data_IF_549498617247
#
_entry.id   IF_549498617247
#
_cell.length_a   1.000
_cell.length_b   1.000
_cell.length_c   1.000
_cell.angle_alpha   90.00
_cell.angle_beta   90.00
_cell.angle_gamma   90.00
#
_symmetry.space_group_name_H-M   'P 1'
#
loop_
_entity.id
_entity.type
_entity.pdbx_description
1 polymer ?
#
# COMPACT_ATOMS: atom_id res chain seq x y z
N UNK A 1 43.95 43.38 3.74
CA UNK A 1 43.59 41.93 3.12
C UNK A 1 42.79 41.23 3.62
N UNK A 2 42.76 41.74 5.28
CA UNK A 2 41.66 40.64 6.21
C UNK A 2 40.36 40.60 6.10
N UNK A 3 39.57 41.32 5.32
CA UNK A 3 38.25 41.97 6.43
C UNK A 3 37.11 41.01 5.05
N UNK A 4 37.71 40.91 3.77
CA UNK A 4 37.25 40.41 2.87
C UNK A 4 36.81 38.90 2.75
N UNK A 5 37.98 38.20 3.89
CA UNK A 5 38.24 37.26 3.84
C UNK A 5 37.20 36.19 4.52
N UNK A 6 36.68 37.29 5.26
CA UNK A 6 35.55 36.67 7.05
C UNK A 6 34.42 36.71 6.28
N UNK A 7 34.21 37.78 5.14
CA UNK A 7 32.58 37.90 4.63
C UNK A 7 32.90 36.77 4.09
N UNK A 8 33.55 36.53 3.01
CA UNK A 8 33.53 35.04 1.86
C UNK A 8 32.70 33.55 2.90
N UNK A 9 33.83 33.46 4.38
CA UNK A 9 33.76 32.45 5.16
C UNK A 9 32.38 32.28 5.45
N UNK A 10 31.88 33.38 6.21
CA UNK A 10 30.51 33.82 6.53
C UNK A 10 29.36 33.14 6.06
N UNK A 11 29.88 33.60 4.62
CA UNK A 11 28.66 33.30 3.57
C UNK A 11 28.80 32.25 3.37
N UNK A 12 30.19 31.28 3.43
CA UNK A 12 29.99 29.89 3.17
C UNK A 12 29.34 29.06 3.93
N UNK A 13 29.66 29.35 5.54
CA UNK A 13 28.71 29.00 6.50
C UNK A 13 27.24 29.21 6.57
N UNK A 14 26.93 29.82 6.18
CA UNK A 14 25.30 30.22 5.72
C UNK A 14 24.96 28.81 4.61
N UNK A 15 25.38 29.43 3.52
CA UNK A 15 25.13 28.28 2.55
C UNK A 15 24.79 26.80 2.81
N UNK A 16 25.88 26.53 3.40
CA UNK A 16 25.90 24.92 3.88
C UNK A 16 25.26 24.85 5.37
N UNK A 17 24.98 25.59 6.27
CA UNK A 17 23.76 25.32 6.99
C UNK A 17 22.68 25.12 5.96
N UNK A 18 22.49 25.99 5.51
CA UNK A 18 20.92 26.38 4.38
C UNK A 18 20.33 24.59 3.54
N UNK A 19 21.65 24.32 3.46
CA UNK A 19 21.75 22.94 2.56
C UNK A 19 21.42 21.72 3.61
N UNK A 20 22.34 21.39 4.38
CA UNK A 20 21.89 20.85 5.64
C UNK A 20 20.13 20.86 5.83
N UNK A 21 20.07 22.09 6.21
CA UNK A 21 18.66 22.15 6.04
C UNK A 21 17.51 21.54 5.41
N UNK A 22 17.84 22.11 4.18
CA UNK A 22 16.96 21.76 2.96
C UNK A 22 16.58 20.06 2.80
N UNK A 23 18.30 19.47 3.00
CA UNK A 23 18.43 17.81 2.83
C UNK A 23 17.45 17.36 4.28
N UNK A 24 17.90 18.04 5.20
CA UNK A 24 16.61 16.90 6.45
C UNK A 24 14.98 17.60 6.02
N UNK A 25 14.73 18.99 5.59
CA UNK A 25 13.32 18.91 5.17
C UNK A 25 13.24 18.00 4.59
N UNK A 26 13.94 17.67 2.96
CA UNK A 26 13.43 17.11 1.76
C UNK A 26 13.43 15.64 2.44
N UNK A 27 13.99 14.87 2.95
CA UNK A 27 14.12 13.63 3.91
C UNK A 27 13.28 13.05 4.72
N UNK A 28 12.82 14.02 4.98
CA UNK A 28 11.39 14.18 6.12
C UNK A 28 9.80 14.48 5.38
N UNK A 29 10.18 15.07 3.84
CA UNK A 29 8.68 15.43 3.18
C UNK A 29 7.95 14.00 3.08
N UNK A 30 8.47 13.08 2.84
CA UNK A 30 7.73 11.72 2.29
C UNK A 30 7.00 11.13 3.71
N UNK A 31 7.61 11.54 4.59
CA UNK A 31 7.34 11.06 5.93
C UNK A 31 5.59 11.49 6.53
N UNK A 32 5.52 12.90 5.97
CA UNK A 32 4.33 13.18 6.25
C UNK A 32 2.91 12.94 5.11
N UNK A 33 3.16 12.64 3.85
CA UNK A 33 2.41 12.05 3.07
C UNK A 33 1.93 10.72 3.87
N UNK A 34 2.59 10.09 4.37
CA UNK A 34 2.02 9.01 4.96
C UNK A 34 1.07 9.07 6.01
N UNK A 35 -0.12 9.15 5.73
CA UNK A 35 -0.98 9.15 6.77
C UNK A 35 -1.82 7.75 7.06
N UNK A 36 -1.21 7.34 8.35
CA UNK A 36 -1.52 6.18 9.13
C UNK A 36 -3.21 6.54 9.48
N UNK A 37 -3.96 5.57 9.43
CA UNK A 37 -5.22 5.48 10.02
C UNK A 37 -4.56 4.52 10.85
N UNK A 38 -5.65 4.26 12.41
CA UNK A 38 -5.47 3.65 13.20
C UNK A 38 -6.20 2.13 12.41
N UNK A 39 -5.54 0.91 12.56
CA UNK A 39 -5.84 -0.02 12.53
C UNK A 39 -7.25 -0.22 13.08
N UNK A 40 -8.73 -0.46 12.61
CA UNK A 40 -10.00 -0.75 13.28
C UNK A 40 -10.38 -2.12 12.48
N UNK A 41 -10.78 -2.89 13.41
CA UNK A 41 -11.66 -3.77 12.75
C UNK A 41 -12.25 -3.46 11.57
N UNK A 42 -12.43 -4.44 10.95
CA UNK A 42 -12.95 -3.87 9.25
C UNK A 42 -14.25 -5.07 8.76
N UNK A 43 -15.33 -5.15 7.48
CA UNK A 43 -16.11 -6.19 7.46
C UNK A 43 -14.91 -7.00 6.32
N UNK A 44 -13.68 -6.37 5.49
CA UNK A 44 -13.11 -7.05 4.70
C UNK A 44 -11.45 -6.26 4.51
N UNK A 45 -10.72 -7.25 4.04
CA UNK A 45 -9.16 -6.87 4.57
C UNK A 45 -9.63 -6.92 2.24
N UNK A 46 -8.80 -5.80 1.98
CA UNK A 46 -8.52 -5.66 0.47
C UNK A 46 -7.47 -5.51 0.14
N UNK A 47 -6.96 -6.83 -0.73
CA UNK A 47 -5.64 -6.52 -1.01
C UNK A 47 -5.13 -6.06 -2.59
N UNK A 48 -4.27 -5.48 -3.33
CA UNK A 48 -4.67 -5.17 -4.53
C UNK A 48 -2.91 -5.41 -4.92
N UNK A 49 -3.52 -6.81 -5.92
CA UNK A 49 -1.89 -7.37 -6.72
C UNK A 49 -1.11 -6.39 -7.53
N UNK A 50 0.52 -6.27 -7.63
CA UNK A 50 1.23 -5.52 -8.25
C UNK A 50 2.66 -5.55 -7.51
N UNK A 51 2.54 -6.62 -6.48
CA UNK A 51 4.13 -6.65 -5.65
C UNK A 51 4.09 -8.28 -5.58
N UNK A 52 5.20 -9.26 -5.67
CA UNK A 52 5.42 -10.63 -5.43
C UNK A 52 5.02 -11.34 -3.99
N UNK A 53 3.77 -11.20 -3.84
CA UNK A 53 2.65 -11.61 -2.64
C UNK A 53 3.28 -10.79 -1.42
N UNK A 54 3.76 -9.72 -1.07
CA UNK A 54 4.01 -9.41 0.19
C UNK A 54 2.91 -8.76 1.10
N UNK A 55 2.45 -8.43 0.16
CA UNK A 55 0.84 -7.51 0.14
C UNK A 55 -0.33 -8.55 0.07
N UNK A 56 -0.04 -9.38 -0.47
CA UNK A 56 -1.02 -11.13 0.27
C UNK A 56 -0.79 -11.56 1.75
N UNK A 57 0.05 -11.43 1.77
CA UNK A 57 0.91 -12.01 3.26
C UNK A 57 0.20 -11.14 4.02
N UNK A 58 0.36 -9.82 3.99
CA UNK A 58 -0.05 -9.15 5.00
C UNK A 58 -1.51 -8.90 5.02
N UNK A 59 -2.42 -9.19 3.98
CA UNK A 59 -3.75 -9.62 4.30
C UNK A 59 -4.02 -10.64 4.78
N UNK A 60 -3.47 -11.39 4.44
CA UNK A 60 -3.30 -13.01 5.82
C UNK A 60 -3.06 -12.72 6.58
N UNK A 61 -2.14 -12.00 7.18
CA UNK A 61 -1.84 -11.67 8.85
C UNK A 61 -2.81 -10.80 9.41
N UNK A 62 -3.47 -9.87 8.58
CA UNK A 62 -4.66 -8.88 9.33
C UNK A 62 -5.88 -9.73 9.63
N UNK A 63 -6.24 -10.75 8.26
CA UNK A 63 -7.37 -11.70 8.29
C UNK A 63 -6.94 -12.51 9.72
N UNK A 64 -6.51 -13.20 9.76
CA UNK A 64 -5.71 -13.93 11.32
C UNK A 64 -5.88 -13.34 12.69
N UNK A 65 -5.63 -12.56 12.61
CA UNK A 65 -5.84 -11.01 13.71
C UNK A 65 -7.17 -10.93 13.82
N UNK A 66 -8.29 -10.80 12.98
CA UNK A 66 -9.30 -11.00 13.48
C UNK A 66 -9.95 -9.42 12.89
N UNK A 67 -8.89 -8.88 11.89
CA UNK A 67 -9.14 -7.17 11.70
C UNK A 67 -10.37 -7.22 10.62
N UNK A 68 -10.55 -8.56 9.87
CA UNK A 68 -11.52 -8.56 8.71
C UNK A 68 -12.18 -9.82 8.60
N UNK A 69 -13.12 -10.06 8.21
CA UNK A 69 -14.06 -11.19 8.15
C UNK A 69 -13.62 -11.90 6.77
N UNK A 70 -13.73 -11.11 5.68
CA UNK A 70 -13.02 -11.91 4.45
C UNK A 70 -11.80 -10.89 3.71
N UNK A 71 -11.38 -11.61 3.02
CA UNK A 71 -10.07 -11.02 2.04
C UNK A 71 -10.41 -11.08 0.90
N UNK A 72 -10.71 -9.95 0.27
CA UNK A 72 -10.97 -9.67 -1.09
C UNK A 72 -9.58 -9.58 -2.36
N UNK A 73 -9.12 -10.08 -2.89
CA UNK A 73 -8.23 -10.31 -3.90
C UNK A 73 -8.33 -9.85 -5.75
N UNK A 74 -7.50 -8.75 -5.34
CA UNK A 74 -7.99 -7.71 -6.78
C UNK A 74 -6.62 -7.92 -7.61
N UNK A 75 -6.74 -8.60 -8.57
CA UNK A 75 -5.68 -8.52 -9.92
C UNK A 75 -6.56 -9.17 -10.85
N UNK A 76 -6.03 -8.60 -12.39
CA UNK A 76 -6.15 -9.26 -13.69
C UNK A 76 -5.28 -10.37 -13.98
N UNK A 77 -5.87 -10.29 -15.61
CA UNK A 77 -4.62 -11.09 -16.49
C UNK A 77 -3.29 -11.41 -16.25
N UNK A 78 -2.70 -12.36 -15.90
CA UNK A 78 -1.31 -12.48 -16.24
C UNK A 78 -0.88 -13.54 -17.39
N UNK A 79 -2.06 -14.41 -17.43
CA UNK A 79 -1.94 -15.06 -19.22
C UNK A 79 -3.53 -15.56 -19.13
N UNK A 80 -3.85 -16.11 -20.64
CA UNK A 80 -4.98 -16.16 -20.90
C UNK A 80 -5.89 -16.43 -20.12
N UNK A 81 -5.68 -17.93 -19.65
CA UNK A 81 -6.44 -18.10 -18.66
C UNK A 81 -6.31 -18.16 -16.85
N UNK A 82 -5.30 -17.63 -16.91
CA UNK A 82 -4.20 -17.08 -15.63
C UNK A 82 -4.65 -15.61 -14.98
N UNK A 83 -5.36 -15.19 -13.79
CA UNK A 83 -5.45 -14.00 -12.91
C UNK A 83 -4.30 -14.20 -11.96
N UNK A 84 -4.33 -12.80 -11.68
CA UNK A 84 -3.27 -12.49 -10.51
C UNK A 84 -3.83 -13.11 -9.34
N UNK A 85 -5.38 -12.63 -9.15
CA UNK A 85 -6.14 -13.02 -8.16
C UNK A 85 -6.51 -14.13 -8.14
N UNK A 86 -6.04 -15.48 -8.46
CA UNK A 86 -6.17 -16.62 -8.80
C UNK A 86 -4.91 -17.23 -8.18
N UNK A 87 -3.71 -16.62 -8.46
CA UNK A 87 -2.46 -17.06 -8.18
C UNK A 87 -2.38 -16.48 -6.50
N UNK A 88 -2.66 -15.21 -6.32
CA UNK A 88 -3.06 -14.63 -4.84
C UNK A 88 -4.23 -15.69 -3.80
N UNK A 89 -5.21 -15.54 -4.74
CA UNK A 89 -5.71 -17.17 -3.48
C UNK A 89 -5.26 -18.24 -3.56
N UNK A 90 -4.50 -18.78 -4.29
CA UNK A 90 -3.72 -20.47 -3.78
C UNK A 90 -2.91 -20.04 -3.15
N UNK A 91 -1.69 -19.01 -3.25
CA UNK A 91 -0.88 -18.44 -1.99
C UNK A 91 -1.97 -17.99 -0.91
N UNK A 92 -2.49 -17.66 0.00
CA UNK A 92 -3.60 -17.68 0.89
C UNK A 92 -4.02 -18.95 1.29
N UNK A 93 -4.83 -19.70 0.33
CA UNK A 93 -4.99 -21.02 0.55
C UNK A 93 -4.15 -22.15 1.40
N UNK A 94 -2.56 -21.92 0.19
CA UNK A 94 -1.52 -23.04 0.51
C UNK A 94 -1.18 -22.53 2.13
N UNK A 95 -1.50 -21.11 2.90
CA UNK A 95 -1.43 -20.04 4.19
C UNK A 95 -2.02 -21.02 4.79
N UNK A 96 -3.29 -21.04 4.84
CA UNK A 96 -4.15 -21.81 5.52
C UNK A 96 -5.54 -20.94 5.68
N UNK A 97 -5.66 -19.96 5.08
CA UNK A 97 -6.90 -19.30 4.53
C UNK A 97 -7.66 -20.22 4.08
N UNK A 98 -9.07 -20.34 4.44
CA UNK A 98 -10.27 -20.82 4.34
C UNK A 98 -11.05 -20.20 3.04
N UNK A 99 -10.98 -20.85 1.93
CA UNK A 99 -11.43 -20.92 0.60
C UNK A 99 -12.58 -19.47 1.09
N UNK A 100 -13.78 -19.98 1.41
CA UNK A 100 -14.85 -19.47 1.32
C UNK A 100 -14.95 -17.82 2.64
N UNK A 101 -13.85 -17.63 2.87
CA UNK A 101 -13.59 -15.94 3.61
C UNK A 101 -13.13 -15.43 2.22
N UNK A 102 -12.66 -16.00 0.80
CA UNK A 102 -11.92 -15.06 -0.39
C UNK A 102 -12.85 -14.83 -1.11
N UNK A 103 -12.66 -13.87 -1.68
CA UNK A 103 -13.79 -13.13 -2.67
C UNK A 103 -12.34 -12.78 -3.90
N UNK A 104 -12.72 -12.32 -4.88
CA UNK A 104 -11.85 -12.53 -6.06
C UNK A 104 -12.54 -11.27 -6.89
N UNK A 105 -11.70 -10.38 -7.21
CA UNK A 105 -11.82 -9.75 -8.69
C UNK A 105 -10.46 -9.61 -9.57
N UNK A 106 -11.32 -10.81 -10.42
CA UNK A 106 -10.20 -11.08 -11.74
C UNK A 106 -10.00 -10.49 -12.75
N UNK A 107 -10.54 -9.33 -12.78
CA UNK A 107 -10.81 -8.46 -14.20
C UNK A 107 -9.64 -7.17 -13.91
N UNK A 108 -9.10 -6.49 -12.94
CA UNK A 108 -8.70 -5.22 -12.87
C UNK A 108 -7.09 -5.34 -13.24
N UNK A 109 -6.55 -4.74 -14.70
CA UNK A 109 -5.17 -4.64 -15.13
C UNK A 109 -4.68 -3.42 -14.38
N UNK A 110 -5.44 -2.75 -13.65
CA UNK A 110 -4.66 -0.78 -13.53
C UNK A 110 -5.22 -0.57 -11.40
N UNK A 111 -4.56 -0.01 -11.33
CA UNK A 111 -4.89 0.50 -9.79
C UNK A 111 -6.53 1.29 -9.93
N UNK A 112 -6.48 1.95 -11.07
CA UNK A 112 -7.69 2.21 -10.80
C UNK A 112 -9.00 1.69 -11.10
N UNK A 113 -8.59 0.50 -11.79
CA UNK A 113 -9.48 -0.80 -11.82
C UNK A 113 -9.92 -1.86 -10.54
N UNK A 114 -8.84 -1.15 -10.25
CA UNK A 114 -8.71 -2.27 -8.55
C UNK A 114 -9.77 -1.63 -7.88
N UNK A 115 -9.93 -0.15 -7.58
CA UNK A 115 -10.67 0.13 -6.72
C UNK A 115 -12.14 0.13 -7.30
N UNK A 116 -12.17 0.25 -8.72
CA UNK A 116 -13.72 0.48 -9.25
C UNK A 116 -14.21 -0.89 -8.81
N UNK A 117 -13.64 -2.18 -9.50
CA UNK A 117 -14.13 -3.19 -8.98
C UNK A 117 -14.39 -4.19 -7.57
N UNK A 118 -13.13 -4.08 -6.95
CA UNK A 118 -13.33 -3.99 -5.44
C UNK A 118 -14.83 -2.71 -4.83
N UNK A 119 -14.76 -1.81 -5.36
CA UNK A 119 -15.97 -0.85 -4.77
C UNK A 119 -17.45 -1.47 -5.35
N UNK A 120 -17.41 -2.17 -6.35
CA UNK A 120 -18.25 -3.01 -7.29
C UNK A 120 -18.89 -4.13 -5.40
N UNK A 121 -17.58 -5.19 -5.75
CA UNK A 121 -17.77 -6.16 -4.57
C UNK A 121 -18.28 -6.04 -2.92
N UNK A 122 -17.71 -4.63 -2.25
CA UNK A 122 -17.68 -4.03 -1.44
C UNK A 122 -19.62 -3.96 -1.46
N UNK A 123 -19.74 -3.15 -2.47
CA UNK A 123 -21.62 -2.71 -2.57
C UNK A 123 -22.68 -3.79 -2.80
N UNK A 124 -22.27 -4.83 -3.79
CA UNK A 124 -22.74 -5.96 -3.70
C UNK A 124 -23.04 -7.23 -2.19
N UNK A 125 -22.09 -7.12 -1.33
CA UNK A 125 -21.21 -7.72 -0.12
C UNK A 125 -22.13 -6.87 1.21
N UNK A 126 -22.73 -5.48 0.86
CA UNK A 126 -22.90 -4.72 1.78
C UNK A 126 -21.84 -4.17 2.74
N UNK A 127 -20.43 -4.45 2.78
CA UNK A 127 -19.53 -3.92 3.56
C UNK A 127 -19.74 -2.24 3.59
N UNK A 128 -19.41 -1.72 4.65
CA UNK A 128 -19.60 -0.88 5.36
C UNK A 128 -17.91 -0.13 5.72
N UNK A 129 -17.29 -0.85 6.18
CA UNK A 129 -15.56 -0.93 6.30
C UNK A 129 -14.71 -1.73 5.58
N UNK A 130 -13.37 -1.22 5.22
CA UNK A 130 -12.56 -2.04 4.65
C UNK A 130 -11.26 -1.60 5.58
N UNK A 131 -9.92 -2.54 5.50
CA UNK A 131 -9.21 -2.58 5.41
C UNK A 131 -7.94 -2.63 3.98
N UNK A 132 -7.67 -1.48 3.17
CA UNK A 132 -7.00 -1.90 1.66
C UNK A 132 -5.08 -2.10 2.13
N UNK A 133 -5.33 -3.14 1.83
CA UNK A 133 -3.62 -3.57 1.56
C UNK A 133 -2.64 -2.96 -0.04
N UNK A 134 -1.81 -1.96 -0.03
CA UNK A 134 -1.09 -1.51 -1.23
C UNK A 134 0.08 -1.61 -0.55
N UNK A 135 0.95 -1.18 -1.27
CA UNK A 135 2.42 -0.97 -1.08
C UNK A 135 2.78 0.75 -0.96
N UNK A 136 3.51 1.18 0.08
CA UNK A 136 4.29 2.44 0.42
C UNK A 136 4.37 3.41 -0.91
N UNK A 137 4.90 2.36 -2.17
CA UNK A 137 4.37 3.39 -3.61
C UNK A 137 3.56 2.80 -4.29
N UNK A 138 2.42 3.84 -4.08
CA UNK A 138 1.56 4.25 -4.75
C UNK A 138 0.34 5.14 -4.25
#
# INVERSE_FOLDING_TARGET
>A
MGIFKSKKSKLISIVTLFLIVAIIIGANLGKFLVVNDDLTKADAIVVFSGDNGQRTVKGIELLEQGLGDYLILSGGKVYDDVTMAELMKDHAIKLGVVPEKIILDKEANSTYENALFTKEIIEENNFKSIILVTSEFH
#
